data_IF_883290554833
#
_entry.id   IF_883290554833
#
_cell.length_a   1.000
_cell.length_b   1.000
_cell.length_c   1.000
_cell.angle_alpha   90.00
_cell.angle_beta   90.00
_cell.angle_gamma   90.00
#
_symmetry.space_group_name_H-M   'P 1'
#
loop_
_entity.id
_entity.type
_entity.pdbx_description
1 polymer ?
#
# COMPACT_ATOMS: atom_id res chain seq x y z
N UNK A 1 4.47 20.51 4.88
CA UNK A 1 3.70 19.87 3.69
C UNK A 1 3.83 20.52 2.17
N UNK A 2 4.40 20.12 1.06
CA UNK A 2 4.29 21.15 -0.03
C UNK A 2 3.20 20.60 -0.68
N UNK A 3 2.10 21.96 -0.64
CA UNK A 3 0.96 21.14 -1.49
C UNK A 3 0.59 21.15 -2.92
N UNK A 4 2.28 21.95 -3.55
CA UNK A 4 2.10 21.60 -5.22
C UNK A 4 2.37 20.22 -5.34
N UNK A 5 2.90 19.37 -4.79
CA UNK A 5 3.16 18.07 -5.11
C UNK A 5 2.00 17.08 -4.40
N UNK A 6 1.32 17.28 -3.51
CA UNK A 6 0.09 16.51 -3.03
C UNK A 6 -0.98 16.56 -4.03
N UNK A 7 -1.32 15.03 -4.38
CA UNK A 7 -2.42 15.36 -5.18
C UNK A 7 -4.03 14.64 -4.20
N UNK A 8 -4.77 15.65 -4.20
CA UNK A 8 -6.00 15.95 -3.45
C UNK A 8 -5.91 17.00 -2.53
N UNK A 9 -6.99 17.08 -1.33
CA UNK A 9 -6.52 18.02 -0.40
C UNK A 9 -5.77 17.93 0.87
N UNK A 10 -4.56 19.22 0.06
CA UNK A 10 -3.78 18.94 1.80
C UNK A 10 -3.88 19.36 2.63
N UNK A 11 -5.44 19.77 2.50
CA UNK A 11 -5.98 19.99 3.97
C UNK A 11 -6.41 19.09 4.96
N UNK A 12 -6.59 17.97 3.92
CA UNK A 12 -6.87 16.64 4.52
C UNK A 12 -6.35 15.97 4.76
N UNK A 13 -4.79 15.77 4.78
CA UNK A 13 -4.10 14.68 5.03
C UNK A 13 -3.95 13.96 6.29
N UNK A 14 -4.28 12.63 6.62
CA UNK A 14 -4.24 12.22 7.42
C UNK A 14 -3.75 10.58 7.50
N UNK A 15 -2.96 10.32 8.50
CA UNK A 15 -1.83 9.46 8.66
C UNK A 15 -2.32 8.16 9.88
N UNK A 16 -2.59 7.04 9.90
CA UNK A 16 -2.65 6.36 10.94
C UNK A 16 -1.83 5.71 11.37
N UNK A 17 -0.44 5.68 11.15
CA UNK A 17 0.77 5.19 11.97
C UNK A 17 2.15 6.08 11.11
N UNK A 18 2.65 5.75 12.19
CA UNK A 18 4.14 6.50 12.18
C UNK A 18 5.04 6.34 10.91
N UNK A 19 4.60 5.12 9.93
CA UNK A 19 5.62 4.49 9.02
C UNK A 19 4.98 5.24 7.94
N UNK A 20 3.60 5.18 7.95
CA UNK A 20 2.93 5.92 7.01
C UNK A 20 2.95 7.81 6.98
N UNK A 21 3.18 8.30 8.28
CA UNK A 21 4.15 9.66 8.11
C UNK A 21 5.52 9.56 7.29
N UNK A 22 6.08 8.74 8.25
CA UNK A 22 7.44 8.90 7.50
C UNK A 22 7.44 8.44 5.88
N UNK A 23 6.76 7.53 5.35
CA UNK A 23 6.71 7.61 3.80
C UNK A 23 6.45 9.07 3.37
N UNK A 24 4.89 9.97 4.28
CA UNK A 24 4.55 11.43 3.22
C UNK A 24 5.75 11.75 3.51
N UNK A 25 6.93 11.94 4.49
CA UNK A 25 7.43 13.10 4.70
C UNK A 25 8.82 12.86 3.91
N UNK A 26 9.07 12.02 3.50
CA UNK A 26 9.58 11.00 2.13
C UNK A 26 9.02 11.90 0.55
N UNK A 27 7.99 11.23 0.77
CA UNK A 27 7.47 11.78 -0.53
C UNK A 27 7.59 13.16 -0.69
N UNK A 28 7.39 13.99 0.18
CA UNK A 28 6.98 15.46 0.45
C UNK A 28 8.41 16.30 0.14
N UNK A 29 9.69 15.24 0.91
CA UNK A 29 11.19 16.12 0.79
C UNK A 29 11.82 15.54 -0.61
N UNK A 30 11.40 14.40 -0.72
CA UNK A 30 12.53 13.69 -2.08
C UNK A 30 12.08 14.28 -3.23
N UNK A 31 13.00 14.93 -3.91
CA UNK A 31 13.33 15.71 -5.19
C UNK A 31 12.54 14.83 -6.58
N UNK A 32 13.15 13.62 -6.83
CA UNK A 32 12.56 12.81 -7.75
C UNK A 32 10.86 12.30 -7.66
N UNK A 33 10.10 12.46 -6.27
CA UNK A 33 8.93 12.39 -5.82
C UNK A 33 7.68 13.78 -6.85
N UNK A 34 7.65 13.70 -7.94
CA UNK A 34 6.76 14.72 -8.62
C UNK A 34 5.51 14.99 -7.82
N UNK A 35 5.20 14.05 -7.66
CA UNK A 35 3.43 13.97 -7.12
C UNK A 35 3.33 12.45 -6.54
N UNK A 36 2.65 13.22 -5.09
CA UNK A 36 1.96 11.85 -4.10
C UNK A 36 0.47 12.30 -3.63
N UNK A 37 -0.14 10.99 -3.24
CA UNK A 37 -1.26 11.32 -2.45
C UNK A 37 -1.59 9.93 -1.82
N UNK A 38 -2.18 10.22 -0.47
CA UNK A 38 -2.89 9.35 0.35
C UNK A 38 -4.05 8.93 0.13
N UNK A 39 -4.51 7.80 0.19
CA UNK A 39 -6.01 7.24 0.04
C UNK A 39 -6.76 7.52 -1.15
N UNK A 40 -6.26 8.53 -2.03
CA UNK A 40 -7.38 9.24 -2.77
C UNK A 40 -7.67 8.29 -4.29
N UNK A 41 -7.26 7.03 -4.32
CA UNK A 41 -7.08 6.10 -5.30
C UNK A 41 -8.29 4.89 -4.74
N UNK A 42 -9.73 4.41 -5.35
CA UNK A 42 -10.18 3.17 -5.08
C UNK A 42 -9.99 2.45 -5.80
N UNK A 43 -10.05 0.97 -5.47
CA UNK A 43 -9.51 0.16 -6.11
C UNK A 43 -10.71 -1.13 -6.12
N UNK A 44 -11.39 -1.55 -7.10
CA UNK A 44 -12.66 -2.93 -6.43
C UNK A 44 -12.07 -3.87 -6.27
N UNK A 45 -12.41 -5.09 -5.22
CA UNK A 45 -12.14 -6.03 -5.44
C UNK A 45 -13.34 -6.72 -4.54
N UNK A 46 -12.75 -8.16 -4.76
CA UNK A 46 -13.87 -9.38 -4.64
C UNK A 46 -13.27 -9.73 -3.26
N UNK A 47 -14.12 -9.55 -2.11
CA UNK A 47 -13.68 -9.88 -0.62
C UNK A 47 -13.89 -11.74 -0.58
N UNK A 48 -13.08 -12.85 -0.50
CA UNK A 48 -12.95 -14.04 -0.40
C UNK A 48 -13.93 -14.30 1.16
N UNK A 49 -14.13 -13.04 1.91
CA UNK A 49 -14.76 -13.41 3.29
C UNK A 49 -16.45 -13.60 3.11
N UNK A 50 -16.83 -12.36 2.12
CA UNK A 50 -18.46 -12.54 1.82
C UNK A 50 -18.66 -13.13 0.29
N UNK A 51 -18.28 -12.77 -0.63
CA UNK A 51 -17.96 -13.01 -1.85
C UNK A 51 -18.38 -11.45 -2.56
N UNK A 52 -18.85 -10.67 -1.91
CA UNK A 52 -19.06 -9.16 -2.47
C UNK A 52 -18.13 -8.38 -2.90
N UNK A 53 -18.19 -7.45 -3.76
CA UNK A 53 -17.48 -6.54 -4.28
C UNK A 53 -17.05 -5.25 -2.70
N UNK A 54 -15.66 -5.11 -1.91
CA UNK A 54 -15.74 -3.75 -1.49
C UNK A 54 -14.31 -3.01 -1.95
N UNK A 55 -14.44 -1.80 -1.56
CA UNK A 55 -13.21 -0.92 -2.48
C UNK A 55 -12.38 -0.76 -1.25
N UNK A 56 -11.21 -1.36 -1.87
CA UNK A 56 -9.92 -0.81 -1.19
C UNK A 56 -9.16 0.50 -1.89
N UNK A 57 -9.02 1.10 -0.66
CA UNK A 57 -7.94 2.46 -0.59
C UNK A 57 -6.50 2.06 -0.17
N UNK A 58 -5.86 2.13 -1.32
CA UNK A 58 -4.05 2.02 -1.02
C UNK A 58 -3.57 3.16 -0.51
N UNK A 59 -2.61 2.61 0.59
CA UNK A 59 -2.26 3.89 1.03
C UNK A 59 -1.81 5.20 0.61
N UNK A 60 -0.78 5.08 -0.63
CA UNK A 60 -0.30 6.03 -1.21
C UNK A 60 -0.29 5.95 -2.64
N UNK A 61 -0.65 6.89 -3.74
CA UNK A 61 -0.08 7.11 -4.84
C UNK A 61 1.05 8.22 -4.60
N UNK A 62 2.13 7.37 -5.70
CA UNK A 62 3.77 7.88 -6.28
C UNK A 62 3.40 8.60 -7.42
N UNK A 63 4.22 9.63 -8.01
CA UNK A 63 4.58 9.66 -9.20
C UNK A 63 6.03 10.48 -9.33
N UNK A 64 6.99 9.16 -9.57
CA UNK A 64 8.79 9.25 -9.57
C UNK A 64 9.37 10.06 -11.00
N UNK A 65 10.00 10.77 -11.06
CA UNK A 65 11.30 11.00 -12.04
C UNK A 65 12.02 10.21 -12.08
N UNK A 66 12.36 9.36 -12.89
CA UNK A 66 13.55 8.13 -13.32
C UNK A 66 14.69 9.12 -13.84
N UNK A 67 16.18 8.51 -13.26
CA UNK A 67 17.50 9.13 -13.91
C UNK A 67 17.59 9.30 -15.41
N UNK A 68 16.72 8.21 -15.97
CA UNK A 68 16.52 9.19 -17.58
C UNK A 68 15.43 9.91 -18.15
N UNK A 69 14.78 10.59 -17.29
CA UNK A 69 13.77 11.31 -17.52
C UNK A 69 12.66 11.09 -17.37
N UNK A 70 12.10 9.97 -17.44
CA UNK A 70 10.65 8.93 -17.91
C UNK A 70 9.90 9.20 -16.72
N UNK A 71 8.79 9.21 -16.45
CA UNK A 71 8.13 9.31 -15.48
C UNK A 71 6.97 7.80 -15.25
N UNK A 72 7.31 7.29 -14.04
CA UNK A 72 7.21 6.29 -13.01
C UNK A 72 5.73 6.95 -12.15
N UNK A 73 4.60 5.52 -12.46
CA UNK A 73 3.72 5.94 -11.56
C UNK A 73 3.49 4.38 -10.44
N UNK A 74 3.51 4.67 -9.08
CA UNK A 74 3.70 3.51 -8.16
C UNK A 74 2.67 4.03 -7.42
N UNK A 75 1.58 2.56 -6.70
CA UNK A 75 0.78 2.53 -5.76
C UNK A 75 1.62 2.07 -4.73
N UNK A 76 1.16 1.91 -3.54
CA UNK A 76 2.10 2.19 -2.24
C UNK A 76 1.23 1.61 -0.81
N UNK A 77 1.36 0.30 -0.73
CA UNK A 77 0.63 -0.16 0.23
C UNK A 77 1.59 -0.72 1.23
N UNK A 78 1.69 0.48 2.65
CA UNK A 78 2.56 0.05 3.88
C UNK A 78 1.93 -0.74 4.68
N UNK A 79 3.09 -1.96 4.94
CA UNK A 79 2.03 -3.05 6.00
C UNK A 79 3.62 -3.94 6.34
N UNK A 80 3.91 -4.12 7.85
CA UNK A 80 4.97 -4.71 8.78
C UNK A 80 4.99 -6.02 7.76
N UNK A 81 6.08 -6.43 7.56
CA UNK A 81 6.34 -7.82 6.83
C UNK A 81 5.88 -8.95 7.48
N UNK A 82 5.60 -8.77 8.48
CA UNK A 82 4.99 -10.34 9.49
C UNK A 82 3.71 -10.35 8.86
N UNK A 83 3.18 -9.01 8.44
CA UNK A 83 1.51 -9.94 8.20
C UNK A 83 1.50 -9.58 6.39
N UNK A 84 2.71 -9.73 5.72
CA UNK A 84 2.91 -11.03 4.40
C UNK A 84 3.16 -12.13 4.51
N UNK A 85 3.44 -12.35 5.68
CA UNK A 85 3.68 -14.09 5.62
C UNK A 85 2.20 -14.48 5.23
N UNK A 86 2.22 -15.65 4.76
CA UNK A 86 1.32 -16.48 4.55
C UNK A 86 0.72 -17.63 6.16
N UNK A 87 -0.49 -17.34 6.95
CA UNK A 87 -0.29 -18.29 7.93
C UNK A 87 -0.33 -19.58 8.17
N UNK A 88 0.30 -20.30 9.47
CA UNK A 88 0.94 -21.82 8.91
C UNK A 88 -0.54 -22.29 8.25
N UNK A 89 -0.28 -23.51 7.10
CA UNK A 89 -1.05 -24.76 7.05
C UNK A 89 -2.01 -25.60 7.52
N UNK A 90 -1.07 -26.09 8.54
CA UNK A 90 -1.51 -27.45 9.27
C UNK A 90 -1.37 -27.00 10.68
N UNK A 91 -1.43 -25.80 11.86
CA UNK A 91 -1.60 -25.34 13.50
C UNK A 91 -2.17 -27.09 14.11
N UNK A 92 -1.27 -27.04 15.29
CA UNK A 92 -1.53 -28.33 15.86
C UNK A 92 -2.83 -27.74 16.64
N UNK A 93 -3.02 -26.26 16.96
CA UNK A 93 -4.85 -26.30 17.62
C UNK A 93 -5.11 -25.49 16.30
N UNK A 94 -6.29 -25.35 15.78
CA UNK A 94 -7.02 -24.58 14.80
C UNK A 94 -7.93 -23.13 15.66
N UNK A 95 -6.90 -21.87 16.52
CA UNK A 95 -7.96 -20.94 17.38
C UNK A 95 -8.19 -19.91 16.65
N UNK A 96 -9.57 -19.47 17.27
CA UNK A 96 -10.01 -18.03 16.55
C UNK A 96 -8.73 -17.09 16.27
N UNK A 97 -7.74 -16.91 16.57
CA UNK A 97 -6.42 -15.97 16.21
C UNK A 97 -6.29 -16.49 14.70
N UNK A 98 -5.70 -17.99 14.84
CA UNK A 98 -5.35 -18.30 13.70
C UNK A 98 -6.33 -18.35 12.50
N UNK A 99 -7.41 -18.35 12.29
CA UNK A 99 -8.56 -18.29 11.46
C UNK A 99 -8.78 -16.85 11.15
N UNK A 100 -8.35 -15.77 12.49
CA UNK A 100 -8.70 -14.68 11.56
C UNK A 100 -7.16 -14.22 10.72
N UNK A 101 -6.04 -14.76 11.02
CA UNK A 101 -4.98 -14.39 10.43
C UNK A 101 -5.66 -15.12 8.56
N UNK A 102 -5.90 -16.19 8.73
CA UNK A 102 -6.09 -16.73 7.30
C UNK A 102 -7.44 -16.12 6.21
N UNK A 103 -8.22 -15.60 7.06
CA UNK A 103 -8.98 -14.71 6.77
C UNK A 103 -8.18 -13.06 6.17
N UNK A 104 -7.55 -12.84 7.12
CA UNK A 104 -7.26 -11.52 6.98
C UNK A 104 -6.19 -11.34 5.94
N UNK A 105 -5.22 -12.79 5.88
CA UNK A 105 -4.74 -12.95 5.05
C UNK A 105 -5.05 -12.84 3.09
N UNK A 106 -6.39 -13.82 3.32
CA UNK A 106 -6.87 -14.12 2.31
C UNK A 106 -7.59 -12.82 1.69
N UNK A 107 -7.88 -12.02 2.49
CA UNK A 107 -8.41 -10.39 2.16
C UNK A 107 -7.07 -9.94 1.40
N UNK A 108 -6.04 -9.66 2.20
CA UNK A 108 -5.10 -8.95 1.64
C UNK A 108 -4.54 -9.23 0.20
N UNK A 109 -4.57 -10.39 -0.55
CA UNK A 109 -3.95 -11.38 -1.25
C UNK A 109 -4.96 -10.74 -2.43
N UNK A 110 -6.20 -10.96 -1.65
CA UNK A 110 -7.27 -10.18 -3.00
C UNK A 110 -6.90 -8.78 -3.45
N UNK A 111 -6.99 -8.09 -2.15
CA UNK A 111 -6.84 -6.51 -1.82
C UNK A 111 -5.76 -6.23 -3.43
N UNK A 112 -4.29 -7.10 -3.05
CA UNK A 112 -3.22 -6.89 -3.50
C UNK A 112 -2.97 -7.13 -5.12
N UNK A 113 -3.80 -8.39 -5.46
CA UNK A 113 -4.11 -9.27 -6.99
C UNK A 113 -5.15 -7.94 -7.55
N UNK A 114 -6.19 -7.27 -6.83
CA UNK A 114 -6.59 -6.67 -7.89
C UNK A 114 -5.81 -5.42 -8.31
N UNK A 115 -5.19 -4.50 -6.84
CA UNK A 115 -4.31 -3.64 -7.23
C UNK A 115 -3.45 -3.75 -7.86
N UNK A 116 -2.66 -4.50 -8.32
CA UNK A 116 -2.13 -5.13 -9.47
C UNK A 116 -2.65 -5.48 -10.83
N UNK A 117 -3.68 -5.97 -10.70
CA UNK A 117 -4.63 -5.64 -12.08
C UNK A 117 -4.69 -4.28 -12.67
N UNK A 118 -5.30 -3.28 -11.55
CA UNK A 118 -5.43 -2.14 -11.67
C UNK A 118 -4.08 -1.37 -12.09
N UNK A 119 -3.04 -1.70 -11.80
CA UNK A 119 -2.04 -0.62 -11.73
C UNK A 119 -1.55 -1.33 -13.48
N UNK A 120 -1.17 -2.41 -13.68
CA UNK A 120 -1.14 -3.05 -15.29
C UNK A 120 -2.14 -2.28 -15.90
N UNK A 121 -3.44 -1.89 -15.30
CA UNK A 121 -4.39 -0.99 -16.85
C UNK A 121 -4.23 0.13 -16.74
N UNK A 122 -3.20 0.50 -16.15
CA UNK A 122 -3.25 2.31 -15.82
C UNK A 122 -1.59 2.41 -15.98
N UNK A 123 -1.13 1.67 -16.40
CA UNK A 123 0.50 1.99 -16.96
C UNK A 123 1.17 2.05 -15.77
N UNK A 124 1.29 1.42 -14.13
CA UNK A 124 1.72 1.92 -12.98
C UNK A 124 1.91 0.07 -12.37
N UNK A 125 2.77 0.92 -11.67
CA UNK A 125 2.96 -0.45 -10.57
C UNK A 125 2.67 -0.39 -8.85
N UNK A 126 2.71 -1.67 -9.06
CA UNK A 126 2.31 -2.02 -7.54
C UNK A 126 3.23 -2.11 -6.42
N UNK A 127 3.48 -1.70 -5.36
CA UNK A 127 4.77 -2.09 -4.43
C UNK A 127 4.15 -1.99 -2.77
N UNK A 128 4.61 -2.98 -2.29
CA UNK A 128 4.13 -3.43 -0.84
C UNK A 128 5.47 -2.73 0.28
N UNK A 129 5.52 -2.07 1.18
CA UNK A 129 6.60 -1.15 1.71
C UNK A 129 6.28 -2.00 3.19
N UNK A 130 7.77 -2.62 3.73
CA UNK A 130 8.07 -3.15 5.01
C UNK A 130 8.40 -2.27 5.74
N UNK A 131 8.88 -2.79 6.94
CA UNK A 131 9.92 -2.15 7.49
C UNK A 131 11.44 -2.13 7.29
N UNK A 132 11.64 -3.15 5.94
CA UNK A 132 12.63 -2.66 5.36
C UNK A 132 13.07 -2.22 4.47
N UNK A 133 12.06 -1.87 3.98
CA UNK A 133 11.78 -0.14 3.15
C UNK A 133 12.35 1.20 3.96
N UNK A 134 11.51 1.12 4.64
CA UNK A 134 11.03 2.58 5.77
C UNK A 134 12.26 2.60 6.28
N UNK A 135 13.13 1.41 7.00
CA UNK A 135 14.15 1.61 7.70
C UNK A 135 15.28 0.93 7.82
N UNK A 136 15.93 0.73 6.38
CA UNK A 136 16.97 0.01 6.23
C UNK A 136 18.31 -0.17 6.72
N UNK A 137 18.33 0.76 7.94
CA UNK A 137 19.05 1.17 8.74
C UNK A 137 19.44 -0.25 10.26
N UNK A 138 18.06 -0.33 10.05
CA UNK A 138 17.57 -1.32 11.16
C UNK A 138 17.60 -2.85 10.40
N UNK A 139 18.35 -2.88 10.07
CA UNK A 139 18.50 -4.40 9.12
C UNK A 139 19.39 -5.20 10.11
#
# INVERSE_FOLDING_TARGET
MNPKKYRGDPTQVIYRSLWERKLMVYCDKNTSVIEWGSEEIIIPYRSPKDGRIHRYFPDFYMKVKQSNGSLKKFIIEVKPKAQCKEPVKNPKRRTRRWLNEVFTYAVNQAKWKSAEEFCKDHGMEFKIFTEDHLFPQYK
#
